data_IF_375439443965
#
_entry.id   IF_375439443965
#
_cell.length_a   1.000
_cell.length_b   1.000
_cell.length_c   1.000
_cell.angle_alpha   90.00
_cell.angle_beta   90.00
_cell.angle_gamma   90.00
#
_symmetry.space_group_name_H-M   'P 1'
#
loop_
_entity.id
_entity.type
_entity.pdbx_description
1 polymer ?
#
# COMPACT_ATOMS: atom_id res chain seq x y z
N UNK A 1 8.78 24.35 14.17
CA UNK A 1 8.71 25.69 13.76
C UNK A 1 7.11 26.22 14.12
N UNK A 2 5.99 24.86 14.41
CA UNK A 2 4.95 25.29 15.16
C UNK A 2 4.98 24.77 16.64
N UNK A 3 4.56 25.25 17.58
CA UNK A 3 4.77 25.19 18.72
C UNK A 3 4.14 23.78 19.25
N UNK A 4 4.05 23.71 20.32
CA UNK A 4 2.91 22.75 21.37
C UNK A 4 1.90 23.84 21.39
N UNK A 5 0.83 22.30 20.82
CA UNK A 5 -0.50 22.45 21.20
C UNK A 5 -0.92 23.67 19.29
N UNK A 6 0.24 24.22 18.77
CA UNK A 6 -0.22 24.50 17.29
C UNK A 6 -0.87 23.65 16.52
N UNK A 7 -1.12 24.38 15.43
CA UNK A 7 -2.58 23.77 14.54
C UNK A 7 -1.37 23.97 13.36
N UNK A 8 -1.28 22.64 12.46
CA UNK A 8 -1.17 21.82 11.29
C UNK A 8 -1.74 21.50 10.26
N UNK A 9 -2.38 22.34 8.73
CA UNK A 9 -4.00 22.32 8.50
C UNK A 9 -2.82 21.16 6.50
N UNK A 10 -3.09 20.39 6.37
CA UNK A 10 -3.01 19.82 4.64
C UNK A 10 -4.26 19.79 4.35
N UNK A 11 -4.30 20.91 3.11
CA UNK A 11 -5.34 20.35 2.26
C UNK A 11 -5.14 19.81 0.59
N UNK A 12 -5.71 18.92 0.17
CA UNK A 12 -5.36 18.36 -0.86
C UNK A 12 -5.99 18.68 -2.11
N UNK A 13 -5.89 19.62 -3.25
CA UNK A 13 -7.27 19.62 -4.42
C UNK A 13 -6.52 18.95 -5.46
N UNK A 14 -7.37 18.80 -6.38
CA UNK A 14 -7.42 18.32 -7.43
C UNK A 14 -7.84 20.11 -8.42
N UNK A 15 -6.74 20.31 -10.01
CA UNK A 15 -7.02 21.37 -10.30
C UNK A 15 -7.42 20.84 -11.82
N UNK A 16 -8.44 21.45 -12.58
CA UNK A 16 -8.49 21.18 -13.73
C UNK A 16 -7.77 21.31 -14.72
N UNK A 17 -7.34 20.64 -15.61
CA UNK A 17 -6.25 20.70 -16.55
C UNK A 17 -6.99 20.19 -17.78
N UNK A 18 -6.42 20.63 -19.05
CA UNK A 18 -6.69 20.79 -20.43
C UNK A 18 -6.37 19.35 -21.65
N UNK A 19 -5.35 18.77 -20.44
CA UNK A 19 -4.81 17.65 -20.78
C UNK A 19 -5.28 15.98 -20.09
N UNK A 20 -6.41 15.37 -20.90
CA UNK A 20 -7.04 14.52 -20.52
C UNK A 20 -6.06 13.13 -19.91
N UNK A 21 -5.05 12.94 -19.84
CA UNK A 21 -4.03 11.55 -19.03
C UNK A 21 -3.35 12.50 -17.88
N UNK A 22 -3.30 13.74 -17.58
CA UNK A 22 -2.69 14.59 -16.04
C UNK A 22 -3.65 15.17 -15.68
N UNK A 23 -3.72 14.89 -14.10
CA UNK A 23 -4.25 15.92 -13.18
C UNK A 23 -3.49 16.83 -12.77
N UNK A 24 -3.67 17.67 -12.25
CA UNK A 24 -3.00 19.23 -11.94
C UNK A 24 -3.30 18.66 -10.06
N UNK A 25 -2.08 19.02 -9.12
CA UNK A 25 -3.12 18.41 -7.71
C UNK A 25 -2.13 19.82 -7.02
N UNK A 26 -2.44 20.31 -6.02
CA UNK A 26 -2.37 21.36 -5.25
C UNK A 26 -2.27 20.97 -4.14
N UNK A 27 -1.19 20.76 -3.41
CA UNK A 27 -1.30 20.35 -1.77
C UNK A 27 -0.65 21.43 -0.92
N UNK A 28 -1.53 22.26 -0.11
CA UNK A 28 -1.20 23.07 0.73
C UNK A 28 -1.12 22.92 2.01
N UNK A 29 0.03 23.18 3.06
CA UNK A 29 0.68 22.95 4.38
C UNK A 29 0.22 24.27 4.86
N UNK A 30 -0.72 24.38 5.69
CA UNK A 30 -0.90 25.64 6.78
C UNK A 30 -0.76 25.40 7.72
N UNK A 31 0.56 26.39 8.19
CA UNK A 31 0.50 26.52 9.93
C UNK A 31 0.14 27.83 10.73
N UNK A 32 0.18 27.67 12.02
CA UNK A 32 -0.01 28.75 12.89
C UNK A 32 1.33 28.94 13.72
N UNK A 33 2.15 28.45 13.68
CA UNK A 33 3.69 28.68 13.48
C UNK A 33 4.48 29.96 13.78
N UNK A 34 5.79 30.31 14.12
CA UNK A 34 6.69 31.50 14.19
C UNK A 34 6.75 32.05 12.86
N UNK A 35 6.16 31.51 11.86
CA UNK A 35 5.93 32.33 10.29
C UNK A 35 7.96 32.60 10.06
N UNK A 36 7.78 33.69 8.97
CA UNK A 36 9.07 33.85 8.58
C UNK A 36 9.61 35.26 8.12
N UNK A 37 10.44 35.33 8.60
CA UNK A 37 11.04 36.67 8.39
C UNK A 37 10.71 37.49 6.91
N UNK A 38 10.35 38.37 6.27
CA UNK A 38 10.47 38.63 5.21
C UNK A 38 11.73 39.00 4.71
N UNK A 39 12.96 39.10 5.20
CA UNK A 39 14.50 39.21 4.97
C UNK A 39 14.80 37.77 4.37
N UNK A 40 14.15 36.82 4.99
CA UNK A 40 14.65 35.08 4.35
C UNK A 40 13.89 35.09 3.82
N UNK A 41 12.66 35.27 3.21
CA UNK A 41 11.84 34.60 2.18
C UNK A 41 11.75 34.25 1.11
N UNK A 42 13.03 35.11 0.71
CA UNK A 42 13.10 35.19 -1.02
C UNK A 42 14.43 34.00 -0.62
N UNK A 43 14.86 33.45 0.33
CA UNK A 43 16.08 32.44 0.31
C UNK A 43 15.35 31.02 1.05
N UNK A 44 14.09 31.17 1.48
CA UNK A 44 13.79 29.93 1.84
C UNK A 44 14.03 28.49 0.89
N UNK A 45 13.99 28.87 -0.19
CA UNK A 45 14.91 27.55 -1.28
C UNK A 45 16.07 27.44 -1.57
N UNK A 46 16.54 28.26 -0.81
CA UNK A 46 18.36 28.65 -1.12
C UNK A 46 19.04 27.13 -0.71
N UNK A 47 20.03 26.46 -1.10
CA UNK A 47 20.38 25.37 -0.67
C UNK A 47 21.51 26.16 0.69
N UNK A 48 22.07 25.06 1.73
CA UNK A 48 22.32 25.45 3.05
C UNK A 48 21.58 26.93 3.99
N UNK A 49 20.74 27.50 3.01
CA UNK A 49 19.74 28.89 3.64
C UNK A 49 19.55 28.75 5.14
N UNK A 50 19.46 29.19 6.39
CA UNK A 50 18.83 29.03 7.52
C UNK A 50 18.58 30.23 8.29
N UNK A 51 17.15 30.31 8.39
CA UNK A 51 16.41 31.78 9.75
C UNK A 51 17.86 31.81 10.63
N UNK A 52 18.39 33.24 10.85
CA UNK A 52 19.11 33.48 11.77
C UNK A 52 18.17 33.45 12.85
N UNK A 53 17.63 33.17 13.86
CA UNK A 53 16.78 33.48 14.82
C UNK A 53 17.45 32.83 16.16
N UNK A 54 17.07 33.27 17.04
CA UNK A 54 17.76 33.28 18.42
C UNK A 54 16.55 31.94 19.13
N UNK A 55 15.71 32.08 18.38
CA UNK A 55 14.45 30.69 18.92
C UNK A 55 14.92 29.72 18.06
N UNK A 56 15.55 29.69 16.91
CA UNK A 56 15.75 28.21 16.06
C UNK A 56 17.16 28.18 16.32
N UNK A 57 17.93 28.10 17.37
CA UNK A 57 19.61 28.00 17.58
C UNK A 57 19.61 26.30 18.10
N UNK A 58 18.65 25.55 18.40
CA UNK A 58 18.53 24.38 18.90
C UNK A 58 17.68 23.55 18.14
N UNK A 59 17.33 23.92 16.80
CA UNK A 59 16.64 22.93 15.72
C UNK A 59 17.67 22.61 14.72
N UNK A 60 18.35 21.33 14.55
CA UNK A 60 18.89 20.88 13.87
C UNK A 60 18.38 20.98 12.11
N UNK A 61 19.01 21.11 11.44
CA UNK A 61 18.77 20.88 9.92
C UNK A 61 19.74 21.15 8.75
N UNK A 62 20.09 20.67 8.01
CA UNK A 62 21.41 20.84 6.93
C UNK A 62 21.02 22.22 6.05
N UNK A 63 19.96 22.96 6.14
CA UNK A 63 19.12 24.17 5.26
C UNK A 63 18.91 23.38 3.52
N UNK A 64 18.96 22.04 3.61
CA UNK A 64 18.41 21.26 1.98
C UNK A 64 16.99 20.63 1.83
N UNK A 65 16.53 20.67 2.94
CA UNK A 65 14.75 20.38 2.96
C UNK A 65 14.08 21.15 1.64
N UNK A 66 13.84 22.46 1.88
CA UNK A 66 13.46 22.98 1.04
C UNK A 66 13.84 23.07 -0.93
N UNK A 67 15.31 23.38 -0.55
CA UNK A 67 15.64 23.29 -1.99
C UNK A 67 15.59 22.18 -2.75
N UNK A 68 15.49 20.60 -2.06
CA UNK A 68 14.73 19.57 -2.73
C UNK A 68 13.70 19.38 -2.78
N UNK A 69 12.59 20.03 -1.81
CA UNK A 69 11.24 19.90 -2.18
C UNK A 69 10.52 20.72 -3.51
N UNK A 70 11.17 22.08 -3.61
CA UNK A 70 11.65 22.90 -4.44
C UNK A 70 12.13 21.89 -5.71
N UNK A 71 12.89 20.81 -5.88
CA UNK A 71 13.87 20.53 -7.08
C UNK A 71 12.77 19.44 -7.54
N UNK A 72 12.01 18.68 -6.65
CA UNK A 72 10.96 17.53 -6.85
C UNK A 72 9.79 18.40 -7.62
N UNK A 73 9.16 19.44 -6.94
CA UNK A 73 8.18 20.04 -7.34
C UNK A 73 8.34 20.26 -8.88
N UNK A 74 9.49 20.30 -9.51
CA UNK A 74 9.91 21.02 -10.78
C UNK A 74 9.89 19.73 -11.66
N UNK A 75 10.27 18.97 -11.22
CA UNK A 75 10.51 17.45 -11.70
C UNK A 75 9.22 16.98 -12.07
N UNK A 76 8.33 17.06 -11.11
CA UNK A 76 6.83 17.27 -11.16
C UNK A 76 6.07 18.17 -12.36
N UNK A 77 6.96 18.91 -13.01
CA UNK A 77 5.94 20.19 -13.36
C UNK A 77 5.43 21.00 -13.22
N UNK A 78 5.55 20.79 -11.51
CA UNK A 78 4.69 22.30 -10.76
C UNK A 78 5.98 22.84 -9.98
N UNK A 79 5.30 23.65 -9.26
CA UNK A 79 5.83 24.35 -8.33
C UNK A 79 6.12 24.10 -6.71
N UNK A 80 6.73 25.48 -5.93
CA UNK A 80 6.48 25.32 -4.48
C UNK A 80 6.63 26.70 -4.45
N UNK A 81 5.68 27.47 -3.74
CA UNK A 81 5.25 28.93 -3.06
C UNK A 81 5.06 28.90 -1.72
N UNK A 82 5.75 29.98 -1.19
CA UNK A 82 5.29 29.89 0.28
C UNK A 82 4.93 31.33 0.18
N UNK A 83 3.65 31.50 1.55
CA UNK A 83 3.59 32.70 1.68
C UNK A 83 3.41 32.55 3.77
N UNK A 84 4.20 33.90 4.22
CA UNK A 84 4.22 33.63 6.07
C UNK A 84 4.19 34.92 6.13
N UNK A 85 4.05 35.32 7.26
CA UNK A 85 3.73 36.53 8.09
C UNK A 85 4.26 36.20 9.79
N UNK A 86 5.70 36.74 9.99
CA UNK A 86 6.32 36.57 10.99
C UNK A 86 5.26 36.87 12.27
N UNK A 87 5.10 35.86 13.07
CA UNK A 87 4.69 35.66 14.21
C UNK A 87 3.41 35.30 14.39
N UNK A 88 2.60 34.41 12.59
CA UNK A 88 1.10 33.96 12.75
C UNK A 88 1.45 33.11 12.03
N UNK A 89 2.47 32.82 10.95
CA UNK A 89 2.68 31.50 10.68
C UNK A 89 2.84 31.13 9.41
N UNK A 90 2.65 29.95 8.08
CA UNK A 90 3.33 30.59 7.22
C UNK A 90 1.97 29.24 6.15
N UNK A 91 2.09 29.67 5.39
CA UNK A 91 1.30 28.29 4.01
C UNK A 91 2.23 28.19 2.89
N UNK A 92 2.41 26.72 2.58
CA UNK A 92 3.04 26.25 1.48
C UNK A 92 2.13 25.78 0.74
N UNK A 93 1.81 26.38 -0.31
CA UNK A 93 1.79 25.47 -1.68
C UNK A 93 2.79 24.97 -2.78
N UNK A 94 2.21 23.83 -2.97
CA UNK A 94 2.92 22.51 -3.58
C UNK A 94 2.06 22.29 -5.16
N UNK A 95 2.88 22.74 -5.81
CA UNK A 95 1.50 22.11 -7.29
C UNK A 95 2.25 21.02 -7.48
N UNK A 96 2.00 19.88 -8.57
CA UNK A 96 2.45 18.93 -8.96
C UNK A 96 1.65 18.37 -10.30
N UNK A 97 1.78 17.99 -11.48
CA UNK A 97 1.68 16.93 -12.51
C UNK A 97 1.64 15.75 -12.52
N UNK A 98 0.58 14.85 -12.38
CA UNK A 98 0.43 13.22 -11.84
C UNK A 98 -0.15 13.00 -13.16
N UNK A 99 0.07 11.79 -13.63
CA UNK A 99 -0.75 10.93 -14.73
C UNK A 99 -1.60 10.22 -13.75
N UNK A 100 -3.13 10.51 -14.78
CA UNK A 100 -4.23 10.05 -13.86
C UNK A 100 -3.84 8.54 -14.73
N UNK A 101 -4.18 7.60 -13.35
CA UNK A 101 -4.33 6.29 -13.97
C UNK A 101 -6.45 6.10 -14.61
N UNK A 102 -6.56 6.02 -15.42
CA UNK A 102 -7.78 5.60 -15.76
C UNK A 102 -8.53 4.67 -15.03
N UNK A 103 -9.66 5.34 -14.53
CA UNK A 103 -10.45 4.91 -12.89
C UNK A 103 -10.68 3.12 -14.03
N UNK A 104 -9.74 2.83 -13.72
CA UNK A 104 -9.85 0.87 -14.60
C UNK A 104 -11.09 0.36 -13.47
N UNK A 105 -12.20 0.06 -14.42
CA UNK A 105 -13.10 -0.86 -13.56
C UNK A 105 -12.10 -1.64 -12.58
N UNK A 106 -12.11 -1.76 -11.63
CA UNK A 106 -11.31 -2.83 -10.71
C UNK A 106 -12.08 -3.94 -10.78
N UNK A 107 -12.93 -3.92 -11.30
CA UNK A 107 -13.82 -5.44 -11.82
C UNK A 107 -13.29 -6.46 -12.61
N UNK A 108 -13.04 -7.35 -12.13
CA UNK A 108 -12.18 -8.45 -13.20
C UNK A 108 -13.69 -10.18 -12.65
N UNK A 109 -13.84 -10.41 -13.47
CA UNK A 109 -14.82 -11.14 -13.58
C UNK A 109 -14.23 -12.81 -12.83
N UNK A 110 -12.74 -12.54 -13.09
CA UNK A 110 -12.53 -13.88 -12.29
C UNK A 110 -12.24 -13.89 -11.09
N UNK A 111 -12.38 -12.55 -10.32
CA UNK A 111 -12.08 -11.97 -8.78
C UNK A 111 -13.71 -11.72 -8.57
N UNK A 112 -14.88 -12.52 -8.78
CA UNK A 112 -16.19 -11.84 -8.35
C UNK A 112 -16.57 -12.91 -7.60
N UNK A 113 -16.95 -12.25 -6.12
CA UNK A 113 -17.69 -13.64 -5.14
C UNK A 113 -16.63 -13.75 -4.41
N UNK A 114 -15.09 -14.28 -4.66
CA UNK A 114 -13.96 -14.76 -4.05
C UNK A 114 -13.84 -14.40 -2.69
N UNK A 115 -14.29 -15.36 -1.68
CA UNK A 115 -13.74 -14.99 -0.02
C UNK A 115 -12.54 -14.74 0.48
N UNK A 116 -11.90 -13.81 0.70
CA UNK A 116 -10.89 -13.36 1.11
C UNK A 116 -11.01 -12.93 2.65
N UNK A 117 -10.35 -13.70 3.73
CA UNK A 117 -10.04 -13.86 5.06
C UNK A 117 -8.94 -12.56 5.52
N UNK A 118 -9.27 -11.73 6.34
CA UNK A 118 -8.57 -10.38 6.74
C UNK A 118 -7.97 -10.69 8.20
N UNK A 119 -7.17 -10.39 8.89
CA UNK A 119 -6.93 -10.68 10.27
C UNK A 119 -6.15 -9.77 10.58
N UNK A 120 -6.45 -8.58 11.65
CA UNK A 120 -5.94 -7.59 12.49
C UNK A 120 -6.02 -7.41 13.43
N UNK A 121 -5.93 -7.15 14.83
CA UNK A 121 -6.08 -6.91 15.98
C UNK A 121 -7.33 -5.58 16.54
N UNK A 122 -7.00 -4.78 15.51
CA UNK A 122 -7.91 -3.42 14.65
C UNK A 122 -8.85 -3.72 14.16
N UNK A 123 -10.36 -4.24 15.00
CA UNK A 123 -11.91 -3.95 14.15
C UNK A 123 -11.76 -2.80 12.91
N UNK A 124 -11.62 -1.72 12.94
CA UNK A 124 -11.62 -0.26 12.47
C UNK A 124 -10.70 -1.06 11.22
N UNK A 125 -9.82 -1.40 11.07
CA UNK A 125 -8.53 -1.93 10.41
C UNK A 125 -9.45 -2.91 9.45
N UNK A 126 -9.70 -3.75 10.15
CA UNK A 126 -10.41 -4.95 9.49
C UNK A 126 -11.69 -4.78 8.22
N UNK A 127 -12.54 -3.71 8.75
CA UNK A 127 -13.84 -3.34 8.54
C UNK A 127 -13.42 -2.45 7.08
N UNK A 128 -12.39 -1.33 7.26
CA UNK A 128 -11.62 -0.77 6.11
C UNK A 128 -11.37 -1.16 5.23
N UNK A 129 -10.32 -2.47 5.04
CA UNK A 129 -9.75 -3.89 4.16
C UNK A 129 -11.18 -4.24 3.77
N UNK A 130 -11.94 -4.89 4.31
CA UNK A 130 -13.64 -5.67 3.66
C UNK A 130 -14.06 -4.77 3.05
N UNK A 131 -13.81 -3.27 3.12
CA UNK A 131 -14.67 -2.56 2.16
C UNK A 131 -14.10 -2.61 1.07
N UNK A 132 -12.61 -2.54 0.84
CA UNK A 132 -11.62 -2.55 0.03
C UNK A 132 -11.51 -3.50 -0.74
N UNK A 133 -11.64 -4.87 -0.50
CA UNK A 133 -12.05 -6.06 -0.99
C UNK A 133 -13.35 -6.24 -1.47
N UNK A 134 -14.33 -5.99 -0.92
CA UNK A 134 -15.82 -5.48 -1.75
C UNK A 134 -15.77 -4.83 -3.00
N UNK A 135 -14.92 -3.90 -2.83
CA UNK A 135 -15.17 -2.79 -3.88
C UNK A 135 -14.80 -3.22 -5.05
N UNK A 136 -13.36 -4.26 -4.55
CA UNK A 136 -12.85 -4.81 -5.96
C UNK A 136 -13.73 -6.34 -6.44
N UNK A 137 -14.85 -6.54 -6.10
CA UNK A 137 -16.23 -7.07 -6.33
C UNK A 137 -15.36 -8.55 -5.56
N UNK A 138 -14.83 -9.06 -4.64
CA UNK A 138 -14.42 -10.32 -3.64
C UNK A 138 -15.65 -10.00 -2.32
N UNK A 139 -15.49 -11.14 -1.59
CA UNK A 139 -16.35 -11.50 -0.72
C UNK A 139 -14.66 -11.10 0.85
N UNK A 140 -15.07 -9.74 1.25
CA UNK A 140 -14.32 -10.24 2.67
C UNK A 140 -15.18 -10.44 3.89
N UNK A 141 -14.37 -11.28 4.33
CA UNK A 141 -14.49 -11.65 5.71
C UNK A 141 -13.24 -11.23 7.06
N UNK A 142 -13.45 -10.89 8.41
CA UNK A 142 -12.36 -10.84 9.02
C UNK A 142 -12.62 -11.76 10.35
N UNK A 143 -10.95 -11.64 10.94
CA UNK A 143 -10.91 -12.60 12.25
C UNK A 143 -9.96 -11.34 13.08
N UNK A 144 -10.16 -11.03 14.55
CA UNK A 144 -9.62 -10.25 14.73
C UNK A 144 -8.25 -10.65 16.06
N UNK A 145 -7.82 -12.05 15.62
CA UNK A 145 -7.02 -12.81 16.08
C UNK A 145 -6.15 -13.75 15.05
N UNK A 146 -5.51 -13.96 15.42
CA UNK A 146 -4.51 -15.34 14.67
C UNK A 146 -5.21 -16.46 15.56
N UNK A 147 -5.86 -16.97 16.07
CA UNK A 147 -6.87 -17.85 16.33
C UNK A 147 -7.98 -17.94 15.84
N UNK A 148 -8.67 -17.41 16.31
CA UNK A 148 -9.47 -16.85 15.19
C UNK A 148 -10.08 -17.42 13.77
N UNK A 149 -9.25 -16.58 13.14
CA UNK A 149 -8.49 -16.45 11.58
C UNK A 149 -8.44 -18.01 11.35
N UNK A 150 -7.42 -19.05 12.25
CA UNK A 150 -7.14 -20.67 12.31
C UNK A 150 -8.17 -21.32 11.90
N UNK A 151 -9.18 -20.71 13.18
CA UNK A 151 -10.82 -21.80 13.36
C UNK A 151 -11.58 -21.02 12.28
N UNK A 152 -11.45 -20.41 11.16
CA UNK A 152 -12.57 -19.80 10.46
C UNK A 152 -11.66 -20.70 9.31
N UNK A 153 -10.48 -20.91 8.94
CA UNK A 153 -9.70 -21.32 7.54
C UNK A 153 -10.26 -23.26 8.21
N UNK A 154 -9.76 -23.72 9.44
CA UNK A 154 -9.86 -24.93 9.46
C UNK A 154 -11.28 -25.28 9.20
N UNK A 155 -12.17 -24.61 9.28
CA UNK A 155 -13.50 -24.87 9.09
C UNK A 155 -14.22 -24.85 7.67
N UNK A 156 -13.66 -23.65 7.16
CA UNK A 156 -13.82 -23.39 5.47
C UNK A 156 -13.09 -24.69 4.64
N UNK A 157 -11.97 -25.37 4.94
CA UNK A 157 -11.49 -26.44 4.88
C UNK A 157 -11.92 -27.26 4.78
N UNK A 158 -13.02 -27.75 6.33
CA UNK A 158 -13.85 -28.73 6.09
C UNK A 158 -14.56 -29.61 5.40
N UNK A 159 -15.30 -27.89 5.32
CA UNK A 159 -16.62 -28.13 4.48
C UNK A 159 -16.08 -27.83 2.58
N UNK A 160 -15.10 -27.78 2.25
CA UNK A 160 -14.48 -27.74 1.30
C UNK A 160 -14.90 -26.18 0.15
N UNK A 161 -14.85 -25.05 1.24
CA UNK A 161 -15.24 -23.69 0.62
C UNK A 161 -14.18 -22.50 1.18
N UNK A 162 -12.98 -23.30 1.02
CA UNK A 162 -11.55 -22.85 1.09
C UNK A 162 -11.59 -20.86 0.86
N UNK A 163 -11.09 -20.46 1.62
CA UNK A 163 -10.65 -18.66 1.18
C UNK A 163 -9.95 -19.03 0.02
N UNK A 164 -10.40 -18.08 -0.92
CA UNK A 164 -9.30 -17.14 -1.94
C UNK A 164 -8.16 -16.94 -1.70
N UNK A 165 -7.95 -16.33 -0.70
CA UNK A 165 -6.50 -15.56 0.12
C UNK A 165 -7.40 -15.49 1.60
N UNK A 166 -5.47 -15.23 2.14
CA UNK A 166 -5.66 -14.60 3.52
C UNK A 166 -4.80 -14.01 3.70
N UNK A 167 -5.24 -12.50 4.00
CA UNK A 167 -4.59 -11.12 4.30
C UNK A 167 -4.40 -11.21 5.93
N UNK A 168 -2.77 -11.21 6.56
CA UNK A 168 -2.68 -10.78 7.92
C UNK A 168 -1.65 -9.90 8.13
N UNK A 169 -2.26 -8.85 9.39
CA UNK A 169 -1.68 -8.00 9.90
C UNK A 169 -0.32 -8.96 10.54
N UNK A 170 1.32 -8.33 10.61
CA UNK A 170 2.23 -8.46 10.44
C UNK A 170 2.53 -8.62 12.36
N UNK A 171 1.87 -7.66 13.01
CA UNK A 171 1.83 -7.23 14.38
C UNK A 171 0.38 -7.40 15.12
N UNK A 172 0.14 -8.72 16.14
CA UNK A 172 -1.25 -8.41 16.38
C UNK A 172 -0.45 -9.06 18.04
N UNK A 173 -1.43 -8.88 19.23
CA UNK A 173 -1.02 -9.60 20.57
C UNK A 173 -1.26 -11.29 20.26
N UNK A 174 -0.45 -11.16 21.13
CA UNK A 174 -0.70 -13.09 20.99
C UNK A 174 0.29 -13.72 20.27
N UNK A 175 -0.46 -14.40 18.58
CA UNK A 175 -0.05 -14.84 17.99
C UNK A 175 0.38 -13.98 16.81
N UNK A 176 1.33 -13.32 16.34
CA UNK A 176 1.98 -12.90 15.66
C UNK A 176 1.14 -13.25 13.45
N UNK A 177 1.51 -12.36 12.78
CA UNK A 177 0.78 -12.91 11.81
C UNK A 177 1.93 -13.72 10.74
N UNK A 178 2.97 -14.12 11.13
CA UNK A 178 3.79 -15.08 10.38
C UNK A 178 3.78 -16.21 11.14
N UNK A 179 3.73 -16.10 12.80
CA UNK A 179 3.36 -18.05 13.26
C UNK A 179 1.77 -18.19 12.94
N UNK A 180 0.93 -17.03 12.95
CA UNK A 180 -0.95 -17.27 11.93
C UNK A 180 -0.09 -17.92 10.90
N UNK A 181 0.46 -17.89 9.86
CA UNK A 181 0.70 -18.22 8.73
C UNK A 181 1.05 -19.42 8.31
N UNK A 182 1.93 -19.58 9.59
CA UNK A 182 3.01 -20.83 9.64
C UNK A 182 1.61 -21.84 9.99
N UNK A 183 0.82 -21.54 10.94
CA UNK A 183 -0.60 -22.45 11.64
C UNK A 183 -1.37 -22.81 10.16
N UNK A 184 -1.54 -21.87 9.89
CA UNK A 184 -2.88 -22.05 8.61
C UNK A 184 -1.98 -23.01 7.62
N UNK A 185 -0.55 -22.88 7.18
CA UNK A 185 0.11 -23.74 6.12
C UNK A 185 -0.14 -25.16 6.52
N UNK A 186 -0.21 -25.65 7.97
CA UNK A 186 -0.03 -26.41 8.18
C UNK A 186 -1.63 -27.52 7.78
N UNK A 187 -2.89 -26.39 7.74
CA UNK A 187 -4.11 -26.80 7.58
C UNK A 187 -4.23 -27.02 6.26
N UNK A 188 -4.34 -26.24 5.29
CA UNK A 188 -4.30 -25.55 3.78
C UNK A 188 -3.52 -26.15 2.81
N UNK A 189 -1.92 -26.29 2.95
CA UNK A 189 -0.85 -26.72 2.58
C UNK A 189 -0.72 -25.05 1.45
N UNK A 190 -0.54 -24.95 0.08
CA UNK A 190 0.05 -24.10 -0.37
C UNK A 190 -0.95 -23.93 -1.74
N UNK A 191 -1.96 -23.87 -1.43
CA UNK A 191 -3.21 -24.01 -2.29
C UNK A 191 -3.55 -22.56 -2.42
N UNK A 192 -3.64 -21.87 -0.93
CA UNK A 192 -4.30 -20.48 -0.54
C UNK A 192 -3.37 -19.51 -0.72
N UNK A 193 -3.06 -18.55 -1.30
CA UNK A 193 -2.13 -17.44 -0.67
C UNK A 193 -2.45 -16.54 0.32
N UNK A 194 -1.29 -16.27 1.10
CA UNK A 194 -1.24 -15.71 2.44
C UNK A 194 -0.11 -14.67 2.20
N UNK A 195 -0.63 -13.68 2.69
CA UNK A 195 -0.45 -12.02 2.01
C UNK A 195 -0.17 -11.41 3.21
N UNK A 196 1.40 -11.11 3.76
CA UNK A 196 1.41 -10.12 5.04
C UNK A 196 1.02 -8.90 4.56
N UNK A 197 0.22 -8.05 5.71
CA UNK A 197 0.04 -6.28 5.55
C UNK A 197 1.23 -5.85 5.89
N UNK A 198 1.71 -5.30 6.20
CA UNK A 198 2.96 -4.79 6.50
C UNK A 198 3.17 -2.85 6.33
N UNK A 199 3.41 -2.22 7.49
CA UNK A 199 3.53 -0.75 7.71
C UNK A 199 5.00 -0.76 7.44
N UNK A 200 5.96 -1.20 7.40
CA UNK A 200 6.95 -1.37 6.94
C UNK A 200 8.00 -2.16 5.67
N UNK A 201 8.60 -1.54 4.87
CA UNK A 201 9.20 -2.16 3.87
C UNK A 201 10.41 -2.74 4.54
N UNK A 202 10.99 -3.48 5.13
CA UNK A 202 11.90 -4.65 5.86
C UNK A 202 12.18 -5.48 4.94
N UNK A 203 13.89 -5.81 3.96
CA UNK A 203 13.89 -6.95 3.91
C UNK A 203 13.81 -7.96 4.39
N UNK A 204 14.49 -7.85 6.04
CA UNK A 204 14.89 -8.95 6.52
C UNK A 204 14.09 -9.84 7.05
N UNK A 205 12.26 -9.64 6.91
CA UNK A 205 11.04 -10.00 7.34
C UNK A 205 10.93 -10.73 6.45
N UNK A 206 10.91 -10.53 5.39
CA UNK A 206 10.75 -11.11 3.84
C UNK A 206 11.20 -12.60 3.45
N UNK A 207 12.59 -12.64 4.02
CA UNK A 207 12.90 -14.21 4.26
C UNK A 207 12.64 -15.22 4.92
N UNK A 208 12.35 -14.48 6.22
CA UNK A 208 11.29 -15.15 7.41
C UNK A 208 10.13 -15.70 6.89
N UNK A 209 9.23 -15.03 6.76
CA UNK A 209 7.98 -14.75 5.78
C UNK A 209 7.64 -15.94 5.26
N UNK A 210 8.64 -16.02 4.01
CA UNK A 210 8.83 -16.65 2.76
C UNK A 210 9.41 -17.81 3.52
N UNK A 211 9.84 -18.72 4.60
CA UNK A 211 9.93 -19.79 5.07
C UNK A 211 8.70 -20.33 5.78
N UNK A 212 8.19 -19.22 6.69
CA UNK A 212 6.51 -19.47 7.19
C UNK A 212 5.96 -19.87 5.88
N UNK A 213 5.68 -19.62 4.18
CA UNK A 213 4.69 -19.44 3.65
C UNK A 213 3.67 -18.88 3.42
N UNK A 214 4.81 -17.16 3.43
CA UNK A 214 3.62 -16.21 2.77
C UNK A 214 4.11 -16.04 1.09
N UNK A 215 3.44 -15.97 0.53
CA UNK A 215 2.94 -15.49 -0.88
C UNK A 215 3.05 -14.40 -1.32
N UNK A 216 3.34 -13.16 -0.36
CA UNK A 216 2.89 -11.67 -0.66
C UNK A 216 2.97 -11.16 0.05
N UNK A 217 3.59 -9.60 -0.04
CA UNK A 217 3.50 -8.35 1.32
C UNK A 217 2.56 -7.56 0.82
N UNK A 218 1.80 -6.72 1.34
CA UNK A 218 1.42 -5.02 0.70
C UNK A 218 1.48 -4.18 2.18
N UNK A 219 1.88 -3.21 1.66
CA UNK A 219 2.36 -2.05 2.73
C UNK A 219 1.01 -1.52 3.00
N UNK A 220 0.69 -1.17 4.44
CA UNK A 220 -0.26 -0.20 4.90
C UNK A 220 0.03 1.55 4.32
N UNK A 221 -0.99 1.87 4.11
CA UNK A 221 -2.10 1.82 3.68
C UNK A 221 -2.71 0.67 2.89
N UNK A 222 -3.66 0.16 3.26
CA UNK A 222 -4.30 -1.05 1.83
C UNK A 222 -4.88 -0.07 0.67
N UNK A 223 -4.36 -0.37 -0.36
CA UNK A 223 -4.85 0.35 -1.98
C UNK A 223 -5.72 -0.48 -2.39
N UNK A 224 -6.76 0.31 -2.82
CA UNK A 224 -7.47 -0.59 -4.09
C UNK A 224 -6.85 -1.28 -4.67
N UNK A 225 -6.14 -0.42 -5.53
CA UNK A 225 -5.32 -0.68 -6.82
C UNK A 225 -4.14 -1.94 -6.39
N UNK A 226 -3.15 -1.70 -5.81
CA UNK A 226 -2.52 -2.40 -4.81
C UNK A 226 -2.73 -3.92 -4.60
N UNK A 227 -4.37 -3.72 -4.16
CA UNK A 227 -4.83 -5.07 -3.56
C UNK A 227 -5.36 -5.98 -4.86
N UNK A 228 -6.00 -5.35 -6.20
CA UNK A 228 -6.77 -5.24 -6.75
C UNK A 228 -5.09 -6.42 -7.97
N UNK A 229 -4.44 -5.45 -7.97
CA UNK A 229 -3.44 -6.37 -9.01
C UNK A 229 -2.51 -7.54 -8.28
N UNK A 230 -2.62 -7.65 -6.90
CA UNK A 230 -2.29 -8.50 -6.42
C UNK A 230 -2.97 -9.52 -6.17
N UNK A 231 -4.27 -9.55 -6.36
CA UNK A 231 -5.63 -10.70 -5.59
C UNK A 231 -5.75 -11.05 -7.55
N UNK A 232 -5.36 -10.54 -8.74
CA UNK A 232 -5.25 -11.00 -10.29
C UNK A 232 -3.89 -11.92 -10.27
N UNK A 233 -3.22 -11.49 -9.85
CA UNK A 233 -2.07 -11.91 -10.23
C UNK A 233 -2.16 -13.63 -9.76
N UNK A 234 -2.88 -13.85 -8.14
CA UNK A 234 -2.96 -15.17 -7.42
C UNK A 234 -4.15 -15.90 -8.83
N UNK A 235 -4.96 -14.95 -9.42
CA UNK A 235 -6.08 -15.81 -9.89
C UNK A 235 -5.71 -16.46 -11.10
N UNK A 236 -4.76 -15.50 -11.79
CA UNK A 236 -4.17 -16.01 -13.09
C UNK A 236 -3.07 -17.17 -13.01
N UNK A 237 -2.46 -17.19 -12.03
CA UNK A 237 -1.68 -18.29 -11.30
C UNK A 237 -1.96 -19.75 -10.83
N UNK A 238 -3.69 -20.08 -10.34
CA UNK A 238 -4.69 -20.87 -10.03
C UNK A 238 -4.65 -21.31 -11.80
N UNK A 239 -5.44 -20.30 -12.39
CA UNK A 239 -5.51 -21.02 -13.76
C UNK A 239 -4.70 -21.68 -13.91
N UNK A 240 -3.81 -20.72 -14.51
CA UNK A 240 -2.18 -22.09 -15.00
C UNK A 240 -2.30 -23.29 -14.33
N UNK A 241 -2.45 -23.52 -12.97
CA UNK A 241 -1.98 -24.87 -12.67
C UNK A 241 -3.10 -25.62 -12.52
N UNK A 242 -4.36 -25.29 -12.87
CA UNK A 242 -5.50 -26.37 -13.19
C UNK A 242 -5.39 -26.71 -14.61
N UNK A 243 -5.05 -25.60 -15.70
CA UNK A 243 -5.15 -26.17 -16.79
C UNK A 243 -3.87 -27.05 -17.09
N UNK A 244 -3.37 -27.31 -16.39
CA UNK A 244 -1.39 -28.07 -16.94
C UNK A 244 -2.19 -29.30 -15.84
N UNK A 245 -3.04 -29.85 -14.96
CA UNK A 245 -3.63 -31.01 -13.83
C UNK A 245 -4.94 -31.53 -15.33
N UNK A 246 -5.22 -30.81 -16.05
CA UNK A 246 -6.39 -31.13 -17.27
C UNK A 246 -5.64 -31.61 -18.57
N UNK A 247 -4.65 -31.45 -18.52
CA UNK A 247 -4.01 -32.32 -19.98
C UNK A 247 -3.87 -33.40 -19.59
N UNK A 248 -4.38 -33.71 -20.69
CA UNK A 248 -4.68 -35.38 -20.69
C UNK A 248 -3.04 -35.97 -21.32
N UNK A 249 -2.80 -37.10 -19.92
CA UNK A 249 -1.45 -37.93 -20.67
C UNK A 249 -1.47 -38.80 -21.83
N UNK A 250 -1.20 -37.88 -22.76
CA UNK A 250 -1.30 -38.70 -23.91
C UNK A 250 0.18 -39.67 -23.44
N UNK A 251 -0.29 -41.49 -23.57
CA UNK A 251 0.77 -42.22 -23.05
C UNK A 251 2.16 -42.08 -24.54
N UNK A 252 2.79 -42.03 -23.91
CA UNK A 252 4.05 -42.05 -24.54
C UNK A 252 3.89 -43.29 -25.74
N UNK A 253 3.60 -43.51 -26.81
CA UNK A 253 3.39 -44.27 -27.53
C UNK A 253 5.20 -44.46 -27.77
N UNK A 254 5.60 -45.74 -27.93
CA UNK A 254 7.05 -46.34 -28.36
C UNK A 254 7.23 -46.37 -29.58
N UNK A 255 7.74 -45.27 -29.87
CA UNK A 255 7.97 -45.23 -31.54
C UNK A 255 9.45 -45.63 -31.91
N UNK A 256 10.05 -46.93 -30.97
CA UNK A 256 10.89 -48.04 -31.59
C UNK A 256 10.21 -48.39 -32.76
N UNK A 257 11.17 -48.02 -34.31
CA UNK A 257 11.01 -48.87 -35.46
C UNK A 257 10.18 -47.88 -36.48
N UNK A 258 9.85 -46.65 -35.76
CA UNK A 258 9.48 -45.43 -37.04
C UNK A 258 10.10 -44.51 -37.33
N UNK A 259 10.86 -45.01 -39.39
CA UNK A 259 11.36 -43.63 -39.23
C UNK A 259 10.40 -42.26 -39.71
N UNK A 260 10.96 -41.26 -39.59
CA UNK A 260 10.40 -40.47 -39.53
C UNK A 260 10.88 -39.71 -40.89
N UNK A 261 9.72 -39.41 -41.76
CA UNK A 261 10.22 -39.25 -43.37
C UNK A 261 10.35 -37.66 -43.24
#
# INVERSE_FOLDING_TARGET
>A
YTPDYGKITLEIREKPIKNGNYGLFEVTVIDNGIGIKPDFLHKVFEPFERAEDATLRNIQGTGLGMAISRNIAHMMNGEILVESEYGKGSVFTFTMQLKLQDQGCFEDDHLRDLPVLVVDDDIVCCENACMRINEIGMKGEYAISGEEAIGKVERAHHLNDDYFAVILDLKMPGMDGIETATRIRKVVGRDIPIIILSAYDCPHFEEIAQRAGVDGFISKPLMKSKLFYLMKSFAIKQEEKEDETEKPQYPFGNFEGKRIL
#
